data_IF_298206127536
#
_entry.id   IF_298206127536
#
_cell.length_a   1.000
_cell.length_b   1.000
_cell.length_c   1.000
_cell.angle_alpha   90.00
_cell.angle_beta   90.00
_cell.angle_gamma   90.00
#
_symmetry.space_group_name_H-M   'P 1'
#
loop_
_entity.id
_entity.type
_entity.pdbx_description
1 polymer ?
#
# COMPACT_ATOMS: atom_id res chain seq x y z
N UNK A 1 -6.59 69.72 -31.37
CA UNK A 1 -6.65 67.98 -31.86
C UNK A 1 -5.37 67.14 -31.42
N UNK A 2 -6.16 66.49 -29.87
CA UNK A 2 -5.03 65.49 -29.16
C UNK A 2 -5.51 64.15 -30.35
N UNK A 3 -4.59 63.50 -30.27
CA UNK A 3 -4.82 62.17 -30.89
C UNK A 3 -4.66 61.06 -29.46
N UNK A 4 -6.13 60.32 -29.08
CA UNK A 4 -6.04 59.33 -28.32
C UNK A 4 -5.47 58.04 -29.03
N UNK A 5 -4.34 57.75 -28.38
CA UNK A 5 -3.95 56.16 -29.16
C UNK A 5 -4.34 55.26 -27.30
N UNK A 6 -5.16 54.20 -27.82
CA UNK A 6 -5.23 53.23 -26.98
C UNK A 6 -4.72 51.87 -27.66
N UNK A 7 -3.78 52.02 -26.22
CA UNK A 7 -2.81 50.34 -26.33
C UNK A 7 -3.84 49.98 -25.84
N UNK A 8 -4.00 48.51 -26.79
CA UNK A 8 -4.07 47.29 -26.39
C UNK A 8 -3.21 46.90 -25.50
N UNK A 9 -3.79 46.31 -24.59
CA UNK A 9 -3.56 45.14 -23.20
C UNK A 9 -3.68 43.94 -23.61
N UNK A 10 -3.12 42.95 -24.30
CA UNK A 10 -3.43 41.72 -24.41
C UNK A 10 -2.87 40.95 -23.05
N UNK A 11 -4.03 40.59 -22.13
CA UNK A 11 -3.68 40.04 -20.84
C UNK A 11 -3.45 38.43 -21.39
N UNK A 12 -2.28 37.97 -21.52
CA UNK A 12 -2.18 36.26 -21.53
C UNK A 12 -2.44 35.59 -20.43
N UNK A 13 -3.68 34.95 -20.33
CA UNK A 13 -3.94 33.90 -19.11
C UNK A 13 -2.98 32.78 -19.29
N UNK A 14 -1.86 32.98 -18.38
CA UNK A 14 -0.67 31.67 -18.34
C UNK A 14 -2.53 30.61 -17.86
N UNK A 15 -2.79 29.66 -18.47
CA UNK A 15 -3.47 28.46 -17.91
C UNK A 15 -2.28 27.23 -17.15
N UNK A 16 -1.33 27.42 -16.20
CA UNK A 16 -0.86 26.52 -15.38
C UNK A 16 -1.54 25.24 -15.42
N UNK A 17 -1.34 24.34 -16.07
CA UNK A 17 -2.00 22.96 -15.91
C UNK A 17 -1.54 22.46 -14.60
N UNK A 18 -1.33 22.41 -13.71
CA UNK A 18 -1.07 21.84 -12.33
C UNK A 18 -1.19 20.22 -12.75
N UNK A 19 -0.45 19.42 -12.84
CA UNK A 19 0.09 18.49 -13.13
C UNK A 19 0.25 18.08 -12.32
N UNK A 20 -0.81 16.73 -11.66
CA UNK A 20 -0.89 16.30 -10.41
C UNK A 20 -0.54 14.78 -10.49
N UNK A 21 1.16 15.04 -10.16
CA UNK A 21 1.92 14.28 -9.67
C UNK A 21 1.45 13.35 -8.45
N UNK A 22 1.01 12.26 -9.26
CA UNK A 22 0.89 11.31 -8.20
C UNK A 22 2.00 10.54 -7.41
N UNK A 23 2.35 11.18 -6.51
CA UNK A 23 3.53 10.64 -5.52
C UNK A 23 2.81 9.22 -5.16
N UNK A 24 4.28 7.98 -5.01
CA UNK A 24 4.47 6.65 -4.47
C UNK A 24 5.07 7.29 -2.98
N UNK A 25 4.44 6.71 -2.21
CA UNK A 25 5.55 6.87 -0.56
C UNK A 25 5.46 5.77 -0.16
N UNK A 26 6.54 5.75 0.70
CA UNK A 26 7.22 4.92 1.72
C UNK A 26 7.43 5.30 3.04
N UNK A 27 6.37 4.71 4.36
CA UNK A 27 6.64 5.69 5.79
C UNK A 27 8.13 4.63 6.05
N UNK A 28 8.68 4.91 6.86
CA UNK A 28 10.24 4.83 7.23
C UNK A 28 9.90 3.68 8.19
N UNK A 29 10.52 2.16 8.39
CA UNK A 29 10.16 1.22 9.11
C UNK A 29 10.29 1.72 10.03
N UNK A 30 9.21 0.73 11.51
CA UNK A 30 8.71 1.67 12.67
C UNK A 30 9.28 -0.06 13.79
N UNK A 31 10.39 0.05 14.30
CA UNK A 31 10.10 -1.10 15.29
C UNK A 31 8.90 -1.46 16.07
N UNK A 32 8.84 -2.67 15.90
CA UNK A 32 7.79 -3.51 16.54
C UNK A 32 8.42 -3.64 18.13
N UNK A 33 6.84 -3.35 19.30
CA UNK A 33 7.71 -3.40 20.51
C UNK A 33 7.57 -4.88 20.78
N UNK A 34 9.27 -5.09 21.45
CA UNK A 34 9.74 -6.48 21.77
C UNK A 34 8.70 -7.14 22.25
N UNK A 35 8.23 -8.68 21.66
CA UNK A 35 7.85 -9.32 22.90
C UNK A 35 8.42 -10.70 23.66
N UNK A 36 8.49 -11.12 24.75
CA UNK A 36 8.96 -12.42 25.50
C UNK A 36 7.68 -13.55 25.40
N UNK A 37 8.12 -14.82 25.20
CA UNK A 37 8.22 -16.24 25.90
C UNK A 37 8.30 -17.10 26.26
N UNK A 38 7.88 -17.98 26.78
CA UNK A 38 8.49 -18.52 27.43
C UNK A 38 9.48 -19.89 27.41
N UNK A 39 9.91 -19.99 26.14
CA UNK A 39 10.41 -20.68 25.23
C UNK A 39 10.83 -20.36 23.39
N UNK A 40 11.94 -20.35 22.75
CA UNK A 40 12.44 -20.40 21.70
C UNK A 40 10.50 -20.94 20.61
N UNK A 41 10.22 -22.08 21.45
CA UNK A 41 9.22 -22.97 20.67
C UNK A 41 7.77 -21.95 20.49
N UNK A 42 7.70 -21.53 21.91
CA UNK A 42 6.72 -20.77 21.99
C UNK A 42 6.55 -19.57 21.11
N UNK A 43 7.74 -19.12 20.93
CA UNK A 43 7.88 -17.54 19.90
C UNK A 43 7.43 -18.08 18.34
N UNK A 44 8.71 -19.63 18.22
CA UNK A 44 7.87 -20.13 16.99
C UNK A 44 6.55 -20.32 16.46
N UNK A 45 5.73 -20.81 17.79
CA UNK A 45 4.66 -20.75 17.52
C UNK A 45 3.50 -19.77 17.10
N UNK A 46 4.33 -18.52 17.88
CA UNK A 46 3.59 -17.47 17.70
C UNK A 46 3.55 -17.19 16.52
N UNK A 47 4.82 -16.86 15.63
CA UNK A 47 5.07 -16.77 14.63
C UNK A 47 4.08 -17.47 13.53
N UNK A 48 3.98 -18.82 13.95
CA UNK A 48 3.45 -19.99 12.57
C UNK A 48 1.47 -18.88 12.73
N UNK A 49 0.96 -18.72 14.16
CA UNK A 49 -0.44 -18.03 14.38
C UNK A 49 -0.39 -16.77 13.60
N UNK A 50 0.26 -16.41 13.69
CA UNK A 50 0.74 -14.91 12.91
C UNK A 50 0.59 -15.24 11.48
N UNK A 51 1.16 -16.41 10.51
CA UNK A 51 0.97 -16.30 9.32
C UNK A 51 -0.15 -17.27 9.04
N UNK A 52 -0.54 -17.80 9.73
CA UNK A 52 -2.23 -18.48 9.41
C UNK A 52 -3.16 -17.31 9.48
N UNK A 53 -2.94 -16.28 10.52
CA UNK A 53 -3.80 -15.30 10.54
C UNK A 53 -3.99 -14.57 8.95
N UNK A 54 -2.48 -14.11 9.20
CA UNK A 54 -2.03 -13.25 7.81
C UNK A 54 -2.93 -13.97 6.33
N UNK A 55 -2.50 -15.07 6.47
CA UNK A 55 -2.72 -16.52 5.20
C UNK A 55 -5.02 -15.82 5.40
N UNK A 56 -5.75 -15.68 5.84
CA UNK A 56 -6.91 -16.07 6.48
C UNK A 56 -7.61 -14.81 5.72
N UNK A 57 -6.26 -13.92 6.04
CA UNK A 57 -7.04 -12.33 5.67
C UNK A 57 -7.05 -12.09 3.70
N UNK A 58 -6.05 -12.75 3.37
CA UNK A 58 -5.53 -12.89 2.41
C UNK A 58 -6.65 -13.76 1.36
N UNK A 59 -7.63 -14.43 2.17
CA UNK A 59 -8.26 -15.63 1.02
C UNK A 59 -9.83 -14.95 0.99
N UNK A 60 -10.23 -14.30 1.79
CA UNK A 60 -11.10 -13.62 1.75
C UNK A 60 -11.92 -13.02 0.29
N UNK A 61 -10.61 -13.05 -0.48
CA UNK A 61 -11.22 -12.66 -2.47
C UNK A 61 -11.57 -10.97 -2.23
N UNK A 62 -12.40 -10.63 -3.32
CA UNK A 62 -12.44 -9.55 -3.91
C UNK A 62 -13.40 -8.86 -3.00
N UNK A 63 -13.94 -7.49 -1.98
CA UNK A 63 -14.75 -7.28 -1.65
C UNK A 63 -15.27 -6.06 -2.29
N UNK A 64 -16.35 -5.77 -2.55
CA UNK A 64 -16.92 -4.69 -2.71
C UNK A 64 -17.00 -3.61 -1.62
N UNK A 65 -17.06 -2.56 -2.07
CA UNK A 65 -16.89 -1.25 -0.90
C UNK A 65 -17.41 0.06 -1.20
N UNK A 66 -17.06 1.24 -0.88
CA UNK A 66 -17.95 1.86 -0.52
C UNK A 66 -17.99 2.58 -1.96
N UNK A 67 -18.84 3.15 -2.93
CA UNK A 67 -18.25 4.04 -4.25
C UNK A 67 -18.55 3.11 -5.02
N UNK A 68 -18.99 1.98 -5.60
CA UNK A 68 -18.59 0.94 -6.20
C UNK A 68 -17.28 -0.06 -6.01
N UNK A 69 -16.33 0.05 -5.57
CA UNK A 69 -15.14 0.02 -5.63
C UNK A 69 -14.77 -1.11 -4.94
N UNK A 70 -13.75 -2.04 -5.71
CA UNK A 70 -13.61 -3.41 -5.14
C UNK A 70 -12.26 -3.18 -4.30
N UNK A 71 -12.19 -4.05 -3.33
CA UNK A 71 -10.66 -3.85 -2.34
C UNK A 71 -10.22 -5.70 -2.56
N UNK A 72 -9.15 -5.88 -3.27
CA UNK A 72 -8.95 -7.59 -2.85
C UNK A 72 -7.39 -6.83 -2.36
N UNK A 73 -7.45 -8.23 -1.06
CA UNK A 73 -6.03 -8.37 -0.54
C UNK A 73 -5.35 -9.60 -1.48
N UNK A 74 -3.64 -9.32 -0.86
CA UNK A 74 -2.82 -10.51 -1.52
C UNK A 74 -1.41 -10.41 -0.44
N UNK A 75 -1.49 -11.51 -0.02
CA UNK A 75 -0.30 -11.72 0.72
C UNK A 75 1.14 -12.15 0.19
N UNK A 76 2.15 -11.82 0.25
CA UNK A 76 3.36 -12.39 -0.41
C UNK A 76 3.93 -13.00 0.81
N UNK A 77 4.79 -14.13 1.24
CA UNK A 77 5.07 -14.64 1.91
C UNK A 77 5.95 -16.04 1.90
N UNK A 78 7.01 -16.33 2.01
CA UNK A 78 7.58 -17.90 2.06
C UNK A 78 7.14 -18.21 3.39
N UNK A 79 6.18 -18.22 4.13
CA UNK A 79 6.20 -18.39 5.77
C UNK A 79 7.27 -18.31 6.69
N UNK A 80 6.92 -19.19 8.07
CA UNK A 80 8.43 -18.90 8.64
C UNK A 80 9.25 -19.97 8.72
N UNK A 81 10.45 -19.67 8.35
CA UNK A 81 11.96 -20.23 8.40
C UNK A 81 12.72 -20.23 9.22
N UNK A 82 12.87 -21.43 9.61
CA UNK A 82 13.94 -21.72 11.11
C UNK A 82 15.41 -21.82 10.50
N UNK A 83 16.25 -20.89 10.78
CA UNK A 83 17.81 -20.78 10.02
C UNK A 83 18.48 -21.34 10.92
N UNK A 84 18.35 -21.76 12.51
CA UNK A 84 18.99 -22.26 13.39
C UNK A 84 18.43 -22.81 14.39
N UNK A 85 19.39 -22.94 15.62
CA UNK A 85 18.67 -23.95 16.65
C UNK A 85 17.88 -23.23 17.66
N UNK A 86 18.29 -21.79 17.26
CA UNK A 86 17.09 -20.48 18.47
C UNK A 86 16.93 -19.20 17.48
N UNK A 87 17.63 -19.36 16.21
CA UNK A 87 16.11 -18.31 15.46
C UNK A 87 15.49 -18.48 14.35
N UNK A 88 14.52 -17.79 13.88
CA UNK A 88 13.37 -18.38 13.17
C UNK A 88 12.59 -16.77 12.97
N UNK A 89 12.34 -16.75 11.46
CA UNK A 89 11.74 -15.31 11.02
C UNK A 89 10.67 -15.59 10.01
N UNK A 90 9.49 -14.30 10.20
CA UNK A 90 8.70 -14.16 9.46
C UNK A 90 8.34 -13.40 8.92
N UNK A 91 8.80 -12.70 7.32
CA UNK A 91 8.67 -11.82 6.32
C UNK A 91 7.36 -12.10 5.96
N UNK A 92 6.83 -11.10 5.65
CA UNK A 92 5.23 -10.73 5.07
C UNK A 92 4.86 -9.72 4.25
N UNK A 93 4.24 -9.38 3.22
CA UNK A 93 3.99 -8.24 2.64
C UNK A 93 2.35 -8.29 2.35
N UNK A 94 1.31 -7.59 3.02
CA UNK A 94 0.24 -7.46 2.85
C UNK A 94 -0.31 -6.43 1.92
N UNK A 95 -0.84 -6.59 0.77
CA UNK A 95 -0.73 -5.73 -0.30
C UNK A 95 -2.39 -5.69 -0.44
N UNK A 96 -2.84 -4.78 -0.81
CA UNK A 96 -4.12 -4.17 -1.09
C UNK A 96 -4.39 -3.44 -2.19
N UNK A 97 -4.56 -3.49 -3.59
CA UNK A 97 -5.49 -3.46 -4.65
C UNK A 97 -6.88 -3.07 -4.47
N UNK A 98 -7.19 -1.56 -4.33
CA UNK A 98 -8.51 -0.84 -4.36
C UNK A 98 -8.40 -0.53 -6.25
N UNK A 99 -9.55 -0.98 -6.74
CA UNK A 99 -10.23 -0.54 -7.65
C UNK A 99 -11.39 0.07 -8.37
N UNK A 100 -11.18 1.45 -8.54
CA UNK A 100 -12.55 2.82 -8.31
C UNK A 100 -12.72 2.34 -10.07
N UNK A 101 -14.20 2.17 -10.72
CA UNK A 101 -14.76 2.69 -12.10
C UNK A 101 -14.70 4.26 -12.06
N UNK A 102 -13.74 5.20 -12.99
CA UNK A 102 -14.07 5.94 -13.21
C UNK A 102 -14.72 6.76 -14.49
N UNK A 103 -15.36 7.77 -15.21
CA UNK A 103 -15.26 8.31 -16.34
C UNK A 103 -15.63 9.92 -16.26
N UNK A 104 -15.80 10.49 -17.14
CA UNK A 104 -16.03 11.99 -17.84
C UNK A 104 -17.24 12.26 -18.64
N UNK A 105 -17.13 13.53 -18.78
CA UNK A 105 -18.26 14.25 -18.76
C UNK A 105 -18.80 13.36 -20.52
N UNK A 106 -17.72 13.33 -21.44
CA UNK A 106 -17.74 12.89 -22.89
C UNK A 106 -17.73 11.43 -22.99
N UNK A 107 -18.19 10.33 -21.97
CA UNK A 107 -18.34 9.12 -21.72
C UNK A 107 -17.39 8.00 -22.00
N UNK A 108 -15.97 8.90 -21.94
CA UNK A 108 -14.46 8.16 -21.72
C UNK A 108 -14.58 7.22 -20.22
N UNK A 109 -14.52 6.06 -20.09
CA UNK A 109 -14.18 5.16 -18.79
C UNK A 109 -13.03 5.22 -18.47
N UNK A 110 -12.92 4.65 -17.52
CA UNK A 110 -11.01 3.78 -16.94
C UNK A 110 -11.82 3.35 -15.40
N UNK A 111 -10.65 2.31 -15.77
CA UNK A 111 -10.57 1.76 -14.56
C UNK A 111 -9.48 2.74 -13.54
N UNK A 112 -9.39 3.24 -12.24
CA UNK A 112 -8.64 3.36 -11.10
C UNK A 112 -7.81 2.43 -9.91
N UNK A 113 -6.58 1.73 -10.13
CA UNK A 113 -6.19 1.32 -9.14
C UNK A 113 -5.07 1.71 -8.20
N UNK A 114 -5.56 1.96 -7.11
CA UNK A 114 -4.54 2.45 -6.01
C UNK A 114 -4.00 0.85 -5.57
N UNK A 115 -2.61 1.06 -5.17
CA UNK A 115 -2.09 -0.32 -4.80
C UNK A 115 -1.42 0.26 -3.09
N UNK A 116 -1.83 -0.27 -1.80
CA UNK A 116 -1.33 -0.23 -0.46
C UNK A 116 -0.66 -1.33 0.14
N UNK A 117 0.46 -1.30 0.54
CA UNK A 117 0.82 -2.55 0.87
C UNK A 117 1.44 -2.44 2.75
N UNK A 118 1.46 -3.28 3.87
CA UNK A 118 2.01 -3.41 4.81
C UNK A 118 3.23 -4.30 4.88
N UNK A 119 4.42 -4.18 4.94
CA UNK A 119 5.19 -5.17 5.16
C UNK A 119 5.85 -5.09 6.48
N UNK A 120 5.96 -6.63 7.08
CA UNK A 120 6.69 -7.06 8.27
C UNK A 120 8.22 -7.93 8.00
N UNK A 121 8.92 -7.49 9.01
CA UNK A 121 9.92 -8.75 9.29
C UNK A 121 9.89 -9.16 11.05
N UNK A 122 9.00 -9.92 11.48
CA UNK A 122 9.53 -10.61 12.86
C UNK A 122 10.73 -11.93 12.52
N UNK A 123 11.08 -11.74 13.98
CA UNK A 123 12.56 -12.93 14.10
C UNK A 123 12.01 -12.97 15.61
N UNK A 124 11.89 -14.44 15.50
CA UNK A 124 12.66 -15.38 17.22
C UNK A 124 13.86 -15.32 17.53
N UNK A 125 14.41 -14.53 18.36
CA UNK A 125 15.47 -15.25 19.16
C UNK A 125 15.71 -15.68 20.18
N UNK A 126 16.17 -16.50 20.46
CA UNK A 126 15.52 -17.77 21.76
C UNK A 126 14.34 -17.15 22.01
N UNK A 127 13.68 -16.87 23.03
CA UNK A 127 13.12 -16.88 23.37
C UNK A 127 12.02 -15.26 23.32
N UNK A 128 12.77 -14.19 22.62
CA UNK A 128 12.62 -12.84 21.99
C UNK A 128 11.94 -12.57 20.92
N UNK A 129 11.00 -12.13 20.40
CA UNK A 129 10.43 -11.83 19.10
C UNK A 129 10.60 -10.11 19.05
N UNK A 130 11.31 -9.58 17.73
CA UNK A 130 11.16 -8.87 17.54
C UNK A 130 11.44 -8.70 16.21
N UNK A 131 11.01 -7.38 15.51
CA UNK A 131 10.92 -7.37 14.31
C UNK A 131 10.09 -5.49 13.81
N UNK A 132 10.58 -5.37 12.97
CA UNK A 132 9.72 -4.08 11.92
C UNK A 132 9.07 -3.81 10.84
N UNK A 133 7.83 -3.10 11.12
CA UNK A 133 6.65 -2.72 10.24
C UNK A 133 7.17 -1.31 9.15
N UNK A 134 6.39 -1.82 7.83
CA UNK A 134 6.70 -0.56 6.98
C UNK A 134 5.37 -0.84 6.32
N UNK A 135 5.09 0.43 5.97
CA UNK A 135 3.78 0.45 5.16
C UNK A 135 4.26 1.38 4.12
N UNK A 136 3.41 1.73 3.02
CA UNK A 136 3.69 2.61 1.81
C UNK A 136 2.25 2.46 0.76
N UNK A 137 2.16 3.33 -0.47
CA UNK A 137 1.28 2.83 -1.34
C UNK A 137 1.79 3.68 -2.46
N UNK A 138 1.51 2.64 -3.50
CA UNK A 138 2.42 3.46 -4.90
C UNK A 138 0.95 3.95 -5.52
N UNK A 139 1.90 5.09 -6.70
CA UNK A 139 1.08 5.76 -7.52
C UNK A 139 -0.37 5.26 -8.16
N UNK A 140 -1.54 5.95 -8.45
CA UNK A 140 -2.35 5.11 -9.13
C UNK A 140 -2.18 4.84 -10.62
N UNK A 141 -2.45 3.58 -10.58
CA UNK A 141 -2.66 3.54 -12.07
C UNK A 141 -3.94 3.33 -12.70
N UNK A 142 -3.87 4.12 -14.45
CA UNK A 142 -5.28 3.95 -14.80
C UNK A 142 -4.85 3.73 -16.21
N UNK A 143 -6.09 2.95 -16.39
CA UNK A 143 -6.40 2.12 -17.30
C UNK A 143 -7.97 2.46 -18.26
N UNK A 144 -7.90 2.72 -19.45
CA UNK A 144 -9.33 2.91 -20.29
C UNK A 144 -9.75 1.40 -20.57
N UNK A 145 -11.58 1.66 -19.93
CA UNK A 145 -12.58 0.32 -20.33
C UNK A 145 -12.31 1.05 -21.73
N UNK A 146 -12.63 0.11 -22.40
CA UNK A 146 -12.95 -0.33 -23.86
C UNK A 146 -14.47 -0.30 -23.70
#
# INVERSE_FOLDING_TARGET
MKHFNPRLLLLSVATSFASSVSASGHLPPVDMPPQSFASFDACVEHLRQLYAHDLVGAKQGPQQIEGGATREAVVDTKGVVTNERDEAHYDAELGWSIRKPGGDAVGNRWMQTNYNFERWSRTCRGASLTGTMESGFTSPSVEPLR
#
